data_IF_061247291478
#
_entry.id   IF_061247291478
#
_cell.length_a   1.000
_cell.length_b   1.000
_cell.length_c   1.000
_cell.angle_alpha   90.00
_cell.angle_beta   90.00
_cell.angle_gamma   90.00
#
_symmetry.space_group_name_H-M   'P 1'
#
loop_
_entity.id
_entity.type
_entity.pdbx_description
1 polymer ?
#
# COMPACT_ATOMS: atom_id res chain seq x y z
N UNK A 1 49.77 -0.27 15.66
CA UNK A 1 48.83 0.71 16.54
C UNK A 1 47.96 1.55 15.49
N UNK A 2 46.51 0.88 14.52
CA UNK A 2 45.15 2.18 14.58
C UNK A 2 44.39 1.04 14.35
N UNK A 3 43.59 1.19 14.82
CA UNK A 3 42.50 0.68 14.57
C UNK A 3 41.61 1.82 13.89
N UNK A 4 41.26 1.20 12.69
CA UNK A 4 39.75 2.00 11.70
C UNK A 4 38.84 1.48 11.92
N UNK A 5 37.80 2.30 12.45
CA UNK A 5 36.50 2.17 12.89
C UNK A 5 35.71 1.15 11.83
N UNK A 6 34.78 0.10 12.29
CA UNK A 6 33.93 -0.67 11.19
C UNK A 6 32.42 0.52 11.86
N UNK A 7 32.42 1.29 10.60
CA UNK A 7 30.77 1.84 10.62
C UNK A 7 30.14 1.15 10.89
N UNK A 8 29.08 0.82 11.76
CA UNK A 8 28.11 -0.43 12.17
C UNK A 8 26.89 0.17 11.87
N UNK A 9 26.21 0.31 10.69
CA UNK A 9 25.09 0.37 10.32
C UNK A 9 24.01 -0.13 10.84
N UNK A 10 23.48 0.20 12.29
CA UNK A 10 22.61 -0.47 12.93
C UNK A 10 21.04 -0.03 12.49
N UNK A 11 20.59 -0.93 11.55
CA UNK A 11 19.09 -0.35 11.70
C UNK A 11 18.64 -0.25 12.32
N UNK A 12 17.57 0.98 12.50
CA UNK A 12 16.41 0.56 13.69
C UNK A 12 15.95 -0.47 14.50
N UNK A 13 16.29 -1.05 15.28
CA UNK A 13 15.08 -2.03 16.09
C UNK A 13 14.37 -1.24 16.79
N UNK A 14 12.80 -1.46 16.46
CA UNK A 14 11.70 -1.10 17.10
C UNK A 14 11.57 -1.85 18.32
N UNK A 15 12.75 -1.54 19.29
CA UNK A 15 11.99 -2.05 20.75
C UNK A 15 12.09 -0.97 21.98
N UNK A 16 12.15 0.09 21.57
CA UNK A 16 11.64 1.78 21.97
C UNK A 16 10.68 2.55 21.70
N UNK A 17 9.25 2.07 21.09
CA UNK A 17 8.41 3.11 21.07
C UNK A 17 8.74 4.54 20.63
N UNK A 18 10.05 4.67 19.75
CA UNK A 18 10.12 6.00 19.50
C UNK A 18 10.76 5.71 17.78
N UNK A 19 9.73 6.38 17.05
CA UNK A 19 10.18 6.29 15.32
C UNK A 19 11.75 6.87 15.24
N UNK A 20 12.76 6.29 14.78
CA UNK A 20 14.20 6.99 14.94
C UNK A 20 13.59 7.99 14.41
N UNK A 21 14.22 9.28 14.60
CA UNK A 21 14.57 10.99 14.17
C UNK A 21 15.02 10.25 12.67
N UNK A 22 14.10 10.60 11.58
CA UNK A 22 14.66 10.42 10.53
C UNK A 22 13.93 11.62 9.65
N UNK A 23 15.02 12.00 8.10
CA UNK A 23 15.12 13.19 8.00
C UNK A 23 14.93 12.76 5.91
N UNK A 24 14.40 13.28 5.67
CA UNK A 24 14.62 13.20 3.96
C UNK A 24 13.43 14.26 2.83
N UNK A 25 14.30 14.71 1.89
CA UNK A 25 13.84 15.40 0.86
C UNK A 25 13.07 14.86 -0.07
N UNK A 26 12.17 15.70 -0.69
CA UNK A 26 11.11 15.23 -1.41
C UNK A 26 11.69 15.08 -2.76
N UNK A 27 12.69 15.70 -2.99
CA UNK A 27 13.15 15.11 -4.50
C UNK A 27 14.30 13.77 -4.41
N UNK A 28 14.45 13.65 -3.64
CA UNK A 28 15.35 12.45 -3.55
C UNK A 28 14.84 11.02 -3.36
N UNK A 29 13.64 11.67 -2.60
CA UNK A 29 12.39 9.76 -2.83
C UNK A 29 12.08 9.86 -4.11
N UNK A 30 11.42 10.64 -4.96
CA UNK A 30 10.99 10.84 -5.66
C UNK A 30 12.57 10.14 -7.26
N UNK A 31 13.44 10.85 -6.99
CA UNK A 31 14.52 10.43 -8.22
C UNK A 31 14.50 9.14 -7.35
N UNK A 32 14.74 8.19 -5.99
CA UNK A 32 15.43 7.23 -5.77
C UNK A 32 14.11 6.17 -5.82
N UNK A 33 12.42 6.35 -6.25
CA UNK A 33 11.62 6.11 -6.78
C UNK A 33 11.61 5.56 -7.98
N UNK A 34 12.37 6.44 -9.21
CA UNK A 34 12.27 6.59 -10.08
C UNK A 34 13.24 5.30 -10.55
N UNK A 35 14.31 5.50 -10.00
CA UNK A 35 15.56 4.11 -10.02
C UNK A 35 14.85 3.25 -9.73
N UNK A 36 14.48 3.24 -9.06
CA UNK A 36 13.76 1.77 -8.25
C UNK A 36 12.61 0.68 -9.85
N UNK A 37 11.75 1.84 -10.43
CA UNK A 37 11.15 1.45 -11.30
C UNK A 37 11.50 0.29 -12.18
N UNK A 38 12.56 0.87 -12.70
CA UNK A 38 13.16 -0.47 -14.07
C UNK A 38 12.66 -2.00 -13.13
N UNK A 39 13.13 -2.31 -12.26
CA UNK A 39 13.12 -3.59 -11.50
C UNK A 39 11.61 -4.13 -11.15
N UNK A 40 10.87 -3.13 -11.33
CA UNK A 40 9.11 -3.56 -10.61
C UNK A 40 8.32 -3.32 -11.52
N UNK A 41 8.54 -3.09 -13.23
CA UNK A 41 7.73 -3.09 -14.08
C UNK A 41 6.51 -4.07 -14.25
N UNK A 42 7.67 -5.05 -14.50
CA UNK A 42 7.18 -6.43 -15.21
C UNK A 42 6.20 -6.96 -14.05
N UNK A 43 6.80 -7.36 -12.61
CA UNK A 43 6.53 -7.98 -11.42
C UNK A 43 4.61 -6.98 -11.16
N UNK A 44 4.88 -5.70 -10.82
CA UNK A 44 3.85 -4.99 -10.39
C UNK A 44 3.02 -5.07 -11.48
N UNK A 45 3.16 -4.75 -12.69
CA UNK A 45 2.10 -4.81 -13.99
C UNK A 45 1.12 -5.94 -13.86
N UNK A 46 2.26 -7.29 -14.10
CA UNK A 46 2.03 -8.32 -14.28
C UNK A 46 0.75 -8.80 -12.59
N UNK A 47 1.69 -8.35 -11.29
CA UNK A 47 0.46 -8.67 -10.25
C UNK A 47 -0.87 -7.93 -10.36
N UNK A 48 -0.86 -6.84 -10.76
CA UNK A 48 -2.10 -5.74 -10.74
C UNK A 48 -3.09 -6.18 -12.09
N UNK A 49 -2.79 -6.71 -12.93
CA UNK A 49 -3.58 -7.57 -13.90
C UNK A 49 -3.80 -8.40 -13.70
N UNK A 50 -2.71 -9.20 -13.00
CA UNK A 50 -3.86 -10.82 -12.60
C UNK A 50 -4.79 -10.11 -11.51
N UNK A 51 -4.30 -9.48 -10.58
CA UNK A 51 -5.90 -9.34 -9.10
C UNK A 51 -6.62 -9.41 -10.57
N UNK A 52 -6.70 -8.36 -11.06
CA UNK A 52 -7.68 -7.25 -11.90
C UNK A 52 -8.62 -8.25 -12.85
N UNK A 53 -7.53 -9.44 -13.42
CA UNK A 53 -8.60 -10.69 -13.95
C UNK A 53 -9.11 -10.80 -13.26
N UNK A 54 -8.79 -11.77 -11.81
CA UNK A 54 -9.32 -12.88 -10.99
C UNK A 54 -10.43 -12.17 -10.57
N UNK A 55 -10.53 -10.41 -10.46
CA UNK A 55 -11.26 -9.81 -9.63
C UNK A 55 -12.92 -9.54 -10.82
N UNK A 56 -12.63 -9.25 -11.81
CA UNK A 56 -13.68 -9.35 -13.02
C UNK A 56 -13.95 -11.00 -13.34
N UNK A 57 -13.13 -12.09 -13.37
CA UNK A 57 -14.17 -13.47 -13.86
C UNK A 57 -14.87 -13.77 -12.37
N UNK A 58 -14.41 -12.89 -10.91
CA UNK A 58 -15.75 -14.04 -9.96
C UNK A 58 -16.56 -12.47 -10.40
N UNK A 59 -16.31 -11.55 -10.59
CA UNK A 59 -17.78 -10.33 -10.67
C UNK A 59 -18.73 -11.15 -11.68
N UNK A 60 -17.80 -11.40 -12.66
CA UNK A 60 -18.23 -11.97 -14.08
C UNK A 60 -19.00 -13.27 -13.45
N UNK A 61 -18.60 -14.52 -12.80
CA UNK A 61 -19.32 -15.53 -12.54
C UNK A 61 -20.28 -15.65 -11.69
N UNK A 62 -20.40 -14.48 -11.56
CA UNK A 62 -21.60 -14.07 -9.71
C UNK A 62 -22.58 -13.77 -10.77
N UNK A 63 -22.61 -12.78 -11.67
CA UNK A 63 -23.99 -11.86 -11.83
C UNK A 63 -24.20 -13.17 -13.34
N UNK A 64 -23.41 -13.63 -13.77
CA UNK A 64 -23.84 -14.86 -14.90
C UNK A 64 -24.51 -15.68 -13.97
N UNK A 65 -24.14 -16.07 -13.04
CA UNK A 65 -24.61 -16.76 -11.81
C UNK A 65 -26.07 -17.04 -11.13
N UNK A 66 -26.23 -15.47 -11.23
CA UNK A 66 -27.31 -14.76 -10.85
C UNK A 66 -28.85 -14.95 -11.63
N UNK A 67 -28.27 -14.38 -12.92
CA UNK A 67 -28.83 -14.31 -14.25
C UNK A 67 -29.51 -15.93 -14.48
N UNK A 68 -28.84 -16.96 -14.17
CA UNK A 68 -29.78 -18.08 -13.99
C UNK A 68 -31.14 -18.52 -13.51
N UNK A 69 -31.43 -17.58 -12.78
CA UNK A 69 -32.26 -17.37 -11.72
C UNK A 69 -33.43 -16.53 -12.35
N UNK A 70 -34.30 -16.54 -13.20
CA UNK A 70 -34.72 -15.40 -13.58
C UNK A 70 -36.16 -15.60 -13.11
N UNK A 71 -36.73 -16.12 -11.77
CA UNK A 71 -37.28 -15.78 -11.29
C UNK A 71 -36.89 -15.20 -9.58
N UNK A 72 -36.10 -14.67 -9.47
CA UNK A 72 -35.46 -13.73 -8.48
C UNK A 72 -36.00 -12.61 -8.93
N UNK A 73 -36.38 -11.19 -7.77
CA UNK A 73 -36.61 -10.15 -7.78
C UNK A 73 -35.30 -9.36 -8.41
N UNK A 74 -35.23 -8.06 -9.16
CA UNK A 74 -34.00 -7.33 -9.50
C UNK A 74 -33.22 -6.78 -8.96
N UNK A 75 -34.33 -6.26 -7.86
CA UNK A 75 -33.77 -5.36 -6.39
C UNK A 75 -33.03 -6.29 -5.39
N UNK A 76 -33.70 -7.79 -5.36
CA UNK A 76 -32.56 -8.31 -4.55
C UNK A 76 -31.63 -9.52 -5.00
N UNK A 77 -31.59 -9.46 -6.63
CA UNK A 77 -30.41 -9.25 -7.37
C UNK A 77 -29.47 -8.46 -6.98
N UNK A 78 -29.93 -6.72 -7.05
CA UNK A 78 -29.00 -5.84 -6.84
C UNK A 78 -28.24 -5.80 -5.60
N UNK A 79 -29.06 -6.27 -4.27
CA UNK A 79 -28.72 -6.19 -3.22
C UNK A 79 -27.42 -7.09 -2.86
N UNK A 80 -27.81 -8.24 -3.46
CA UNK A 80 -27.04 -9.00 -3.21
C UNK A 80 -25.57 -8.77 -3.92
N UNK A 81 -25.52 -8.26 -5.05
CA UNK A 81 -24.36 -8.01 -5.78
C UNK A 81 -23.99 -7.10 -5.12
N UNK A 82 -24.40 -5.95 -4.56
CA UNK A 82 -23.57 -4.72 -4.00
C UNK A 82 -23.21 -4.96 -2.58
N UNK A 83 -23.69 -6.64 -1.74
CA UNK A 83 -22.76 -6.88 -0.51
C UNK A 83 -21.85 -7.48 -1.09
N UNK A 84 -22.19 -8.54 -2.25
CA UNK A 84 -20.58 -9.25 -2.42
C UNK A 84 -19.53 -8.54 -2.88
N UNK A 85 -19.76 -7.29 -3.82
CA UNK A 85 -18.97 -6.54 -4.47
C UNK A 85 -18.15 -5.63 -2.98
N UNK A 86 -19.23 -5.32 -1.89
CA UNK A 86 -18.22 -5.28 -0.67
C UNK A 86 -17.55 -5.95 -0.39
N UNK A 87 -17.59 -7.13 0.01
CA UNK A 87 -17.03 -8.26 0.43
C UNK A 87 -15.62 -8.74 -0.66
N UNK A 88 -15.73 -8.86 -1.96
CA UNK A 88 -14.61 -8.29 -2.93
C UNK A 88 -13.57 -7.04 -2.58
N UNK A 89 -14.11 -6.31 -2.30
CA UNK A 89 -13.40 -4.87 -1.82
C UNK A 89 -12.23 -4.88 -0.78
N UNK A 90 -13.27 -5.79 0.10
CA UNK A 90 -12.17 -6.03 1.45
C UNK A 90 -11.39 -6.77 1.15
N UNK A 91 -11.61 -7.78 0.42
CA UNK A 91 -10.91 -9.02 0.48
C UNK A 91 -9.61 -8.63 -1.00
N UNK A 92 -9.71 -7.01 -1.68
CA UNK A 92 -8.68 -6.85 -2.52
C UNK A 92 -7.60 -6.80 -1.48
N UNK A 93 -7.68 -6.16 0.03
CA UNK A 93 -6.54 -5.53 0.57
C UNK A 93 -5.52 -6.49 0.97
N UNK A 94 -5.15 -7.61 0.78
CA UNK A 94 -4.44 -8.35 0.99
C UNK A 94 -3.02 -8.41 -0.37
N UNK A 95 -4.11 -8.57 -1.15
CA UNK A 95 -3.26 -7.91 -2.49
C UNK A 95 -2.54 -7.21 -2.47
N UNK A 96 -3.34 -5.81 -2.35
CA UNK A 96 -2.92 -4.37 -2.45
C UNK A 96 -1.22 -4.57 -0.96
N UNK A 97 -1.83 -5.12 -0.25
CA UNK A 97 -0.43 -5.21 0.53
C UNK A 97 0.83 -6.20 0.40
N UNK A 98 1.01 -7.51 -0.29
CA UNK A 98 1.52 -7.77 -1.22
C UNK A 98 2.45 -7.32 -2.26
N UNK A 99 1.30 -6.04 -3.04
CA UNK A 99 1.93 -5.32 -4.33
C UNK A 99 2.82 -4.30 -3.48
N UNK A 100 2.02 -3.82 -2.00
CA UNK A 100 3.35 -2.86 -0.97
C UNK A 100 4.45 -3.45 -1.10
N UNK A 101 4.85 -4.83 -0.41
CA UNK A 101 5.74 -5.08 -0.36
C UNK A 101 6.93 -4.83 -1.35
N UNK A 102 6.33 -5.40 -2.44
CA UNK A 102 7.27 -5.23 -3.97
C UNK A 102 7.72 -4.17 -3.73
N UNK A 103 7.25 -3.38 -3.73
CA UNK A 103 8.05 -2.06 -3.11
C UNK A 103 8.80 -1.96 -2.16
N UNK A 104 8.93 -2.40 -1.12
CA UNK A 104 9.38 -2.62 0.24
C UNK A 104 11.17 -3.26 -0.60
N UNK A 105 10.51 -4.82 -0.74
CA UNK A 105 11.53 -5.61 -1.15
C UNK A 105 12.40 -5.02 -2.46
N UNK A 106 11.86 -3.96 -3.50
CA UNK A 106 12.71 -3.19 -4.20
C UNK A 106 13.43 -2.53 -4.19
N UNK A 107 13.02 -1.51 -2.53
CA UNK A 107 13.47 -0.48 -1.78
C UNK A 107 14.94 -1.15 -1.06
N UNK A 108 15.52 -2.22 -1.09
CA UNK A 108 16.48 -2.43 -0.61
C UNK A 108 17.13 -3.34 -1.58
N UNK A 109 17.05 -3.46 -2.96
CA UNK A 109 17.30 -3.98 -4.32
C UNK A 109 17.09 -5.89 -3.93
N UNK A 110 15.95 -6.24 -3.43
CA UNK A 110 15.71 -7.40 -3.04
C UNK A 110 15.33 -7.72 -4.82
N UNK A 111 14.78 -9.09 -4.92
CA UNK A 111 14.09 -9.70 -5.94
C UNK A 111 12.60 -9.31 -5.84
N UNK A 112 12.00 -9.03 -6.85
CA UNK A 112 10.67 -8.61 -7.16
C UNK A 112 10.15 -9.90 -7.82
N UNK A 113 9.01 -10.71 -7.56
CA UNK A 113 7.94 -11.62 -8.22
C UNK A 113 6.78 -11.09 -8.40
N UNK A 114 5.99 -10.96 -9.71
CA UNK A 114 4.20 -11.21 -9.62
C UNK A 114 3.55 -11.99 -8.84
N UNK A 115 4.11 -13.49 -8.36
CA UNK A 115 3.63 -13.76 -7.56
C UNK A 115 3.62 -13.78 -5.74
N UNK A 116 4.25 -12.72 -5.58
CA UNK A 116 4.63 -12.20 -4.29
C UNK A 116 3.20 -11.55 -4.05
N UNK A 117 2.06 -11.26 -4.79
CA UNK A 117 1.22 -10.66 -4.50
C UNK A 117 0.04 -11.59 -3.91
N UNK A 118 0.31 -13.20 -3.64
CA UNK A 118 -0.23 -13.76 -2.63
C UNK A 118 0.48 -14.27 -1.15
N UNK A 119 1.63 -14.16 -1.71
CA UNK A 119 2.94 -14.24 -0.52
C UNK A 119 2.50 -14.35 0.86
N UNK A 120 1.54 -13.22 1.42
CA UNK A 120 1.40 -12.72 2.18
C UNK A 120 -0.41 -12.83 2.84
N UNK A 121 -0.98 -13.56 2.22
CA UNK A 121 -2.61 -14.02 2.38
C UNK A 121 -2.65 -14.48 4.16
N UNK A 122 -1.80 -15.30 4.67
CA UNK A 122 -1.84 -15.40 5.95
C UNK A 122 -2.20 -14.54 7.04
N UNK A 123 -2.01 -12.92 6.60
CA UNK A 123 -1.80 -11.68 7.02
C UNK A 123 -3.54 -11.31 6.45
N UNK A 124 -4.28 -11.96 5.77
CA UNK A 124 -5.84 -11.30 5.61
C UNK A 124 -6.24 -10.67 6.98
N UNK A 125 -6.52 -11.62 7.82
CA UNK A 125 -7.54 -11.35 9.08
C UNK A 125 -7.09 -10.07 9.67
N UNK A 126 -5.71 -9.99 10.37
CA UNK A 126 -5.94 -8.37 10.60
C UNK A 126 -5.69 -7.41 9.42
N UNK A 127 -5.27 -7.75 8.38
CA UNK A 127 -5.00 -6.69 7.39
C UNK A 127 -6.78 -6.31 7.08
N UNK A 128 -7.63 -7.22 6.83
CA UNK A 128 -9.07 -6.86 6.81
C UNK A 128 -9.39 -5.98 8.19
N UNK A 129 -8.98 -6.56 9.23
CA UNK A 129 -9.25 -5.82 10.09
C UNK A 129 -9.20 -4.27 10.10
N UNK A 130 -7.56 -4.20 10.06
CA UNK A 130 -6.90 -2.69 10.05
C UNK A 130 -7.90 -1.86 8.81
N UNK A 131 -7.87 -2.35 7.78
CA UNK A 131 -9.03 -1.57 6.19
C UNK A 131 -10.18 -1.21 7.41
N UNK A 132 -10.84 -2.11 7.73
CA UNK A 132 -12.56 -1.57 8.82
C UNK A 132 -11.92 -0.59 9.20
N UNK A 133 -11.15 -0.43 10.59
CA UNK A 133 -10.83 0.77 11.71
C UNK A 133 -10.49 1.54 10.97
N UNK A 134 -9.83 1.58 9.56
CA UNK A 134 -8.52 2.74 9.43
C UNK A 134 -10.07 3.56 8.56
N UNK A 135 -11.15 2.46 7.55
CA UNK A 135 -11.56 3.52 6.67
C UNK A 135 -12.75 4.14 7.93
N UNK A 136 -13.37 3.47 9.07
CA UNK A 136 -14.43 4.02 10.11
C UNK A 136 -13.53 5.40 10.62
N UNK A 137 -12.24 5.25 11.08
CA UNK A 137 -11.53 6.37 11.49
C UNK A 137 -11.10 7.18 10.71
N UNK A 138 -10.77 7.40 9.41
CA UNK A 138 -10.80 8.45 8.13
C UNK A 138 -12.36 8.95 7.97
N UNK A 139 -13.08 8.02 8.04
CA UNK A 139 -14.55 8.54 7.43
C UNK A 139 -15.53 9.15 8.07
N UNK A 140 -14.63 9.35 9.77
CA UNK A 140 -15.11 10.03 11.33
C UNK A 140 -14.32 11.26 11.04
N UNK A 141 -13.36 10.95 10.23
CA UNK A 141 -11.90 12.45 10.16
C UNK A 141 -12.87 13.52 9.30
N UNK A 142 -13.29 12.90 7.71
CA UNK A 142 -13.86 13.65 6.92
C UNK A 142 -15.38 14.12 7.56
N UNK A 143 -16.14 13.53 8.31
CA UNK A 143 -17.65 14.05 8.76
C UNK A 143 -17.33 15.07 9.62
N UNK A 144 -16.30 15.05 10.81
CA UNK A 144 -16.17 16.05 11.36
C UNK A 144 -15.26 17.53 10.66
N UNK A 145 -14.38 17.03 9.39
CA UNK A 145 -13.84 18.44 9.28
C UNK A 145 -12.71 17.58 7.66
N UNK A 146 -12.62 18.53 7.11
CA UNK A 146 -12.21 17.52 6.01
C UNK A 146 -10.50 17.73 6.12
N UNK A 147 -9.97 18.12 6.83
CA UNK A 147 -8.65 18.25 7.09
C UNK A 147 -7.94 16.86 8.21
N UNK A 148 -8.40 16.89 8.97
CA UNK A 148 -8.29 15.16 9.88
C UNK A 148 -8.51 13.99 8.75
N UNK A 149 -9.86 14.40 7.83
CA UNK A 149 -9.40 12.79 7.17
C UNK A 149 -8.47 12.66 6.24
N UNK A 150 -7.87 13.90 5.75
CA UNK A 150 -7.08 14.17 4.62
C UNK A 150 -5.60 13.59 5.81
N UNK A 151 -5.57 14.11 6.48
CA UNK A 151 -4.44 13.64 7.83
C UNK A 151 -4.01 12.12 7.99
N UNK A 152 -5.72 11.57 8.44
CA UNK A 152 -5.30 9.98 8.38
C UNK A 152 -5.40 9.08 7.71
N UNK A 153 -5.62 9.76 6.34
CA UNK A 153 -5.92 9.05 5.08
C UNK A 153 -3.84 8.80 4.40
N UNK A 154 -3.01 9.99 4.68
CA UNK A 154 -1.59 10.21 4.93
C UNK A 154 -1.04 8.85 6.21
N UNK A 155 -1.46 8.95 6.92
CA UNK A 155 -0.88 8.60 8.38
C UNK A 155 -0.87 7.19 8.50
N UNK A 156 -2.18 7.07 7.70
CA UNK A 156 -2.34 5.22 7.77
C UNK A 156 -1.67 4.49 6.37
N UNK A 157 -0.84 5.01 5.81
CA UNK A 157 -0.87 4.70 4.83
C UNK A 157 0.72 3.23 4.51
N UNK A 158 1.03 2.81 5.90
CA UNK A 158 1.87 2.28 6.18
C UNK A 158 1.42 0.96 6.98
N UNK A 159 0.27 0.78 7.36
CA UNK A 159 -0.44 0.35 8.16
C UNK A 159 -0.49 -1.55 7.48
N UNK A 160 -0.46 -1.87 6.41
CA UNK A 160 -0.56 -3.01 5.72
C UNK A 160 0.95 -3.72 5.79
N UNK A 161 1.64 -2.72 4.98
CA UNK A 161 3.68 -2.74 5.39
C UNK A 161 3.85 -3.18 6.62
N UNK A 162 3.47 -3.08 8.00
CA UNK A 162 3.94 -2.40 8.93
C UNK A 162 3.20 -3.92 9.45
N UNK A 163 1.76 -4.62 9.01
CA UNK A 163 1.06 -5.79 9.97
C UNK A 163 2.18 -6.78 8.90
N UNK A 164 2.55 -6.95 7.83
CA UNK A 164 3.52 -8.36 7.52
C UNK A 164 4.82 -8.30 7.81
N UNK A 165 5.37 -7.04 7.46
CA UNK A 165 7.01 -7.13 7.58
C UNK A 165 7.65 -6.97 9.56
N UNK A 166 6.31 -6.55 10.16
CA UNK A 166 7.01 -6.56 11.54
C UNK A 166 6.24 -7.43 12.24
N UNK A 167 5.13 -8.00 11.59
CA UNK A 167 4.27 -8.78 12.50
C UNK A 167 3.17 -8.38 13.38
N UNK A 168 3.25 -7.10 13.34
CA UNK A 168 2.04 -6.70 14.21
C UNK A 168 1.09 -6.62 14.22
N UNK A 169 0.04 -6.52 15.44
CA UNK A 169 -1.00 -6.01 15.39
C UNK A 169 -1.72 -5.30 14.46
N UNK A 170 -3.35 -5.28 14.30
CA UNK A 170 -3.88 -4.39 13.23
C UNK A 170 -3.81 -2.48 13.72
N UNK A 171 -3.79 -2.64 15.55
CA UNK A 171 -4.09 -1.49 16.12
C UNK A 171 -2.63 -0.97 16.20
N UNK A 172 -1.89 -1.97 16.79
CA UNK A 172 0.02 -1.54 16.84
C UNK A 172 0.49 -0.67 15.22
N UNK A 173 -0.06 -1.61 14.25
CA UNK A 173 0.18 -1.22 13.00
C UNK A 173 0.10 0.39 12.49
N UNK A 174 -1.61 0.54 13.15
CA UNK A 174 -2.23 1.77 12.33
C UNK A 174 -1.31 3.10 13.42
N UNK A 175 -1.22 2.69 14.51
CA UNK A 175 -0.81 3.89 15.27
C UNK A 175 0.85 3.90 15.06
N UNK A 176 1.58 3.01 14.97
CA UNK A 176 2.88 3.01 14.53
C UNK A 176 3.04 3.54 13.09
N UNK A 177 2.11 3.38 12.31
CA UNK A 177 1.86 4.09 10.65
C UNK A 177 2.06 5.99 11.09
N UNK A 178 1.23 5.96 12.45
CA UNK A 178 0.47 7.33 12.32
C UNK A 178 1.78 7.83 13.18
N UNK A 179 2.12 7.68 14.10
CA UNK A 179 3.63 8.35 14.45
C UNK A 179 4.19 8.26 13.96
N UNK A 180 5.06 7.46 13.37
CA UNK A 180 5.88 7.67 11.89
C UNK A 180 5.91 8.62 10.82
N UNK A 181 4.67 8.56 10.45
CA UNK A 181 4.21 9.77 9.55
C UNK A 181 3.84 11.49 9.97
N UNK A 182 3.69 11.13 11.23
CA UNK A 182 3.33 12.37 11.77
C UNK A 182 4.69 13.07 12.38
N UNK A 183 5.46 12.54 12.37
CA UNK A 183 6.88 13.40 12.57
C UNK A 183 7.26 14.45 11.30
N UNK A 184 7.27 13.71 10.64
CA UNK A 184 7.45 14.92 8.76
C UNK A 184 6.02 15.01 8.18
N UNK A 185 5.06 14.30 8.50
CA UNK A 185 3.79 14.57 7.95
C UNK A 185 4.00 15.56 6.57
N UNK A 186 3.92 16.71 6.66
CA UNK A 186 3.72 17.49 5.42
C UNK A 186 4.94 16.96 3.91
N UNK A 187 6.22 16.61 4.42
CA UNK A 187 6.94 16.17 3.52
C UNK A 187 6.47 14.74 2.87
N UNK A 188 5.69 14.07 3.42
CA UNK A 188 5.00 12.86 3.33
C UNK A 188 4.07 13.31 2.38
N UNK A 189 3.14 14.11 2.91
CA UNK A 189 1.85 14.75 1.87
C UNK A 189 2.54 15.05 0.84
N UNK A 190 3.32 16.17 1.02
CA UNK A 190 3.90 16.87 -0.67
C UNK A 190 4.57 15.85 -1.25
N UNK A 191 4.56 14.67 -1.09
CA UNK A 191 5.69 13.58 -1.84
C UNK A 191 4.41 13.09 -2.62
N UNK A 192 3.79 12.71 -1.91
CA UNK A 192 2.12 11.80 -2.15
C UNK A 192 1.60 12.89 -3.29
N UNK A 193 1.67 14.18 -2.84
CA UNK A 193 1.04 14.94 -3.94
C UNK A 193 1.20 15.31 -5.80
N UNK A 194 2.82 15.11 -5.05
CA UNK A 194 3.87 15.52 -6.22
C UNK A 194 3.53 14.03 -7.20
N UNK A 195 3.84 13.11 -6.57
CA UNK A 195 3.22 11.43 -7.27
C UNK A 195 2.70 11.19 -7.95
N UNK A 196 1.27 12.00 -7.09
CA UNK A 196 -0.38 12.23 -7.68
C UNK A 196 -0.30 13.07 -9.11
N UNK A 197 0.31 14.37 -9.01
CA UNK A 197 0.37 15.13 -10.67
C UNK A 197 1.38 14.41 -11.45
N UNK A 198 2.03 13.29 -11.03
CA UNK A 198 3.15 12.88 -11.89
C UNK A 198 1.79 11.68 -12.76
N UNK A 199 1.40 11.09 -11.68
CA UNK A 199 0.21 9.89 -11.99
C UNK A 199 -0.83 10.55 -13.18
N UNK A 200 -1.78 11.73 -12.99
CA UNK A 200 -2.07 12.26 -13.43
C UNK A 200 -1.91 12.81 -15.09
N UNK A 201 -0.84 13.28 -14.82
CA UNK A 201 0.20 13.83 -16.13
C UNK A 201 0.33 12.41 -16.96
N UNK A 202 1.05 11.26 -16.66
CA UNK A 202 1.32 10.11 -17.34
C UNK A 202 -0.54 9.98 -17.99
N UNK A 203 -1.95 10.15 -17.56
CA UNK A 203 -2.67 9.34 -18.41
C UNK A 203 -3.13 10.18 -19.47
N UNK A 204 -2.31 11.51 -19.62
CA UNK A 204 -2.24 12.20 -20.66
C UNK A 204 -2.21 11.70 -22.30
N UNK A 205 -0.87 10.77 -22.34
CA UNK A 205 -0.72 10.47 -23.01
C UNK A 205 -1.59 8.74 -23.45
N UNK A 206 -2.61 8.84 -23.33
CA UNK A 206 -4.10 7.57 -23.31
C UNK A 206 -3.35 6.35 -22.64
N UNK A 207 -2.87 7.01 -21.22
CA UNK A 207 -2.38 6.09 -19.89
C UNK A 207 -1.38 5.43 -20.23
N UNK A 208 -0.61 5.47 -21.65
CA UNK A 208 0.93 4.55 -21.90
C UNK A 208 1.82 5.22 -20.60
N UNK A 209 1.42 6.54 -20.25
CA UNK A 209 2.74 7.05 -18.91
C UNK A 209 2.31 6.27 -17.36
N UNK A 210 1.28 5.44 -17.47
CA UNK A 210 1.13 4.49 -16.38
C UNK A 210 2.30 3.37 -16.14
N UNK A 211 2.46 2.71 -17.40
CA UNK A 211 3.72 1.51 -17.41
C UNK A 211 4.62 2.02 -16.32
N UNK A 212 5.30 3.31 -16.16
CA UNK A 212 6.33 3.47 -15.54
C UNK A 212 5.86 4.26 -14.19
N UNK A 213 4.69 5.28 -14.19
CA UNK A 213 4.21 5.48 -12.72
C UNK A 213 3.53 4.78 -12.12
N UNK A 214 2.91 3.39 -12.09
CA UNK A 214 2.29 2.71 -11.42
C UNK A 214 3.45 1.97 -10.38
N UNK A 215 4.29 1.19 -11.15
CA UNK A 215 5.39 0.80 -10.42
C UNK A 215 6.62 1.97 -9.59
N UNK A 216 6.64 2.67 -10.19
CA UNK A 216 6.93 4.57 -9.33
C UNK A 216 6.34 4.25 -8.17
N UNK A 217 4.95 4.59 -8.11
CA UNK A 217 4.09 4.28 -7.02
C UNK A 217 4.36 3.61 -6.01
N UNK A 218 4.36 2.33 -6.53
CA UNK A 218 4.93 0.93 -5.70
C UNK A 218 6.45 1.54 -4.92
N UNK A 219 7.01 1.70 -5.83
CA UNK A 219 8.57 1.77 -5.50
C UNK A 219 8.69 3.20 -4.04
N UNK A 220 7.94 4.23 -4.93
CA UNK A 220 7.92 5.49 -3.77
C UNK A 220 7.39 4.85 -1.90
N UNK A 221 6.54 4.31 -1.97
CA UNK A 221 5.67 3.37 -0.96
C UNK A 221 7.60 2.77 -0.24
N UNK A 222 6.91 1.69 -0.88
CA UNK A 222 9.05 1.23 -0.56
C UNK A 222 10.02 1.95 0.18
N UNK A 223 10.40 3.19 -0.57
CA UNK A 223 11.41 4.23 -0.47
C UNK A 223 11.35 4.74 0.75
N UNK A 224 9.79 5.54 0.80
CA UNK A 224 9.63 6.57 2.19
C UNK A 224 9.33 4.99 3.65
N UNK A 225 9.09 3.98 3.33
CA UNK A 225 8.94 2.86 4.15
C UNK A 225 9.92 2.76 5.33
N UNK A 226 11.29 2.43 4.26
CA UNK A 226 13.01 1.93 4.50
C UNK A 226 13.24 3.31 5.16
N UNK A 227 12.63 4.51 4.96
CA UNK A 227 13.40 5.56 5.09
C UNK A 227 12.69 5.90 6.74
N UNK A 228 11.53 5.34 7.05
CA UNK A 228 10.68 6.20 8.21
C UNK A 228 10.56 4.72 9.07
N UNK A 229 10.86 3.73 8.60
CA UNK A 229 10.75 2.49 9.96
C UNK A 229 11.87 1.82 9.79
N UNK A 230 12.65 1.87 8.60
CA UNK A 230 13.60 0.86 8.69
C UNK A 230 13.25 -0.65 7.79
N UNK A 231 14.01 -1.39 7.66
CA UNK A 231 12.95 -2.97 7.32
C UNK A 231 14.66 -3.57 7.99
N UNK A 232 13.63 -5.00 8.85
CA UNK A 232 14.22 -5.91 9.65
C UNK A 232 14.94 -6.82 9.17
N UNK A 233 13.35 -7.20 8.15
CA UNK A 233 13.69 -8.69 7.49
C UNK A 233 12.49 -8.54 6.25
N UNK A 234 13.31 -9.16 5.30
CA UNK A 234 12.42 -9.45 3.69
C UNK A 234 12.45 -10.66 3.16
#
# INVERSE_FOLDING_TARGET
MQTDQIVSSQSGSIQDGVVASYDFKIMDVIKEAWQCTSGLKGPVLGAGALVLVVLIALSFAIIFFLDLFPFIDENLIALVTLVINCIISILSYPFLAGIMMMGIHRAIDAPVSYQMVFSYIGFTLPIVIASICMSIMIALGFILLIIPGIYLSIAYMFTFPLIVEKNMDFWQAMETSRKGVHQHWFKVFFTGALMVIIYLISTIPLGLGLIWTIPMFVALQGVLYRRIFGIASV
#
